data_IF_886459797751
#
_entry.id   IF_886459797751
#
_cell.length_a   1.000
_cell.length_b   1.000
_cell.length_c   1.000
_cell.angle_alpha   90.00
_cell.angle_beta   90.00
_cell.angle_gamma   90.00
#
_symmetry.space_group_name_H-M   'P 1'
#
loop_
_entity.id
_entity.type
_entity.pdbx_description
1 polymer ?
#
# COMPACT_ATOMS: atom_id res chain seq x y z
N UNK A 1 -36.20 -14.19 51.73
CA UNK A 1 -35.66 -13.70 52.95
C UNK A 1 -35.29 -12.01 52.00
N UNK A 2 -35.97 -10.98 52.72
CA UNK A 2 -35.43 -9.92 53.27
C UNK A 2 -34.29 -9.46 53.02
N UNK A 3 -34.20 -7.87 52.23
CA UNK A 3 -35.40 -6.98 52.38
C UNK A 3 -34.66 -6.13 51.62
N UNK A 4 -35.66 -5.19 51.12
CA UNK A 4 -35.56 -3.72 50.47
C UNK A 4 -34.39 -2.70 51.19
N UNK A 5 -34.01 -2.05 50.73
CA UNK A 5 -33.63 -0.29 50.62
C UNK A 5 -33.70 0.85 49.29
N UNK A 6 -34.57 0.50 49.86
CA UNK A 6 -34.72 2.22 48.35
C UNK A 6 -34.52 3.20 49.63
N UNK A 7 -33.86 4.23 48.84
CA UNK A 7 -33.33 5.02 49.48
C UNK A 7 -33.68 6.69 48.28
N UNK A 8 -34.55 7.38 48.50
CA UNK A 8 -35.14 8.70 47.98
C UNK A 8 -34.06 9.24 47.42
N UNK A 9 -34.45 10.08 46.32
CA UNK A 9 -33.05 11.28 45.92
C UNK A 9 -33.09 12.23 46.99
N UNK A 10 -32.41 13.54 46.15
CA UNK A 10 -32.30 13.94 44.97
C UNK A 10 -31.25 15.11 44.85
N UNK A 11 -30.76 15.62 43.50
CA UNK A 11 -30.66 16.76 43.43
C UNK A 11 -29.16 17.39 43.60
N UNK A 12 -28.06 17.34 42.76
CA UNK A 12 -27.64 18.91 42.63
C UNK A 12 -26.94 18.78 41.55
N UNK A 13 -27.31 19.70 40.38
CA UNK A 13 -26.79 19.92 38.97
C UNK A 13 -25.99 20.76 39.19
N UNK A 14 -24.87 20.56 38.21
CA UNK A 14 -23.40 21.56 38.52
C UNK A 14 -22.84 20.79 36.99
N UNK A 15 -23.53 21.78 36.08
CA UNK A 15 -22.70 21.86 34.84
C UNK A 15 -21.81 23.10 34.84
N UNK A 16 -20.76 22.45 34.28
CA UNK A 16 -19.23 23.45 33.67
C UNK A 16 -18.80 22.42 32.88
N UNK A 17 -19.47 22.60 31.81
CA UNK A 17 -19.05 23.12 30.75
C UNK A 17 -17.33 23.58 30.54
N UNK A 18 -16.78 22.47 29.41
CA UNK A 18 -15.80 23.09 28.80
C UNK A 18 -14.17 22.81 29.05
N UNK A 19 -13.83 21.37 28.38
CA UNK A 19 -11.95 20.93 28.40
C UNK A 19 -11.74 19.72 28.85
N UNK A 20 -12.73 18.76 28.45
CA UNK A 20 -12.08 17.13 27.73
C UNK A 20 -10.46 17.55 27.25
N UNK A 21 -9.43 17.76 27.48
CA UNK A 21 -8.13 17.56 27.13
C UNK A 21 -8.31 16.25 26.81
N UNK A 22 -8.76 15.48 25.61
CA UNK A 22 -8.67 14.66 24.99
C UNK A 22 -7.38 14.89 24.19
N UNK A 23 -6.11 13.98 24.65
CA UNK A 23 -5.06 14.08 23.95
C UNK A 23 -5.58 14.09 22.44
N UNK A 24 -5.32 15.26 21.75
CA UNK A 24 -5.14 15.67 20.90
C UNK A 24 -4.38 14.44 19.50
N UNK A 25 -4.45 14.50 18.57
CA UNK A 25 -4.13 14.58 17.42
C UNK A 25 -2.90 13.79 17.02
N UNK A 26 -3.03 12.23 17.02
CA UNK A 26 -1.98 11.74 16.02
C UNK A 26 -2.54 11.43 14.64
N UNK A 27 -2.89 12.31 13.85
CA UNK A 27 -3.43 11.83 12.63
C UNK A 27 -2.54 10.38 11.79
N UNK A 28 -3.21 9.10 11.99
CA UNK A 28 -2.77 8.54 10.74
C UNK A 28 -3.83 9.20 9.79
N UNK A 29 -2.92 9.84 8.79
CA UNK A 29 -3.49 9.95 7.54
C UNK A 29 -3.56 8.78 6.82
N UNK A 30 -4.96 8.04 6.14
CA UNK A 30 -5.15 6.85 5.73
C UNK A 30 -4.07 6.79 4.65
N UNK A 31 -3.99 7.73 3.78
CA UNK A 31 -2.76 7.97 2.46
C UNK A 31 -1.52 7.55 2.71
N UNK A 32 -1.01 8.40 3.86
CA UNK A 32 0.45 7.83 4.50
C UNK A 32 0.64 6.82 4.99
N UNK A 33 -0.67 5.85 5.35
CA UNK A 33 -0.06 4.68 5.82
C UNK A 33 -0.11 3.95 4.52
N UNK A 34 -1.13 4.17 3.55
CA UNK A 34 -1.13 2.88 2.01
C UNK A 34 0.37 3.26 1.60
N UNK A 35 1.43 4.50 1.67
CA UNK A 35 2.72 4.55 0.87
C UNK A 35 3.81 3.65 1.21
N UNK A 36 3.13 3.11 2.54
CA UNK A 36 4.05 2.20 4.02
C UNK A 36 3.93 1.29 3.36
N UNK A 37 2.64 1.01 2.96
CA UNK A 37 2.44 -0.51 2.91
C UNK A 37 2.68 -1.11 1.33
N UNK A 38 3.04 -0.07 0.52
CA UNK A 38 3.22 -0.40 -0.68
C UNK A 38 5.39 -1.10 -0.88
N UNK A 39 6.10 0.26 -0.01
CA UNK A 39 7.32 -0.36 0.21
C UNK A 39 7.95 -1.49 1.13
N UNK A 40 6.40 -2.08 2.01
CA UNK A 40 6.45 -3.25 2.71
C UNK A 40 6.15 -4.64 1.97
N UNK A 41 6.01 -4.48 0.83
CA UNK A 41 5.18 -5.52 -0.32
C UNK A 41 6.27 -6.03 -0.87
N UNK A 42 7.14 -6.84 -0.79
CA UNK A 42 8.37 -7.83 -0.98
C UNK A 42 8.30 -7.83 -2.45
N UNK A 43 7.37 -7.30 -3.48
CA UNK A 43 8.12 -7.18 -4.91
C UNK A 43 7.64 -5.50 -5.25
N UNK A 44 7.17 -4.71 -4.93
CA UNK A 44 7.58 -3.24 -5.01
C UNK A 44 9.12 -2.73 -4.76
N UNK A 45 9.40 -3.28 -4.25
CA UNK A 45 11.09 -3.29 -4.11
C UNK A 45 12.19 -3.20 -5.54
N UNK A 46 12.80 -2.14 -5.55
CA UNK A 46 13.24 -1.83 -7.01
C UNK A 46 14.50 -3.10 -6.71
N UNK A 47 15.02 -3.74 -8.53
CA UNK A 47 15.83 -4.56 -8.70
C UNK A 47 16.66 -4.14 -8.97
N UNK A 48 17.70 -4.80 -8.05
CA UNK A 48 19.33 -4.71 -8.74
C UNK A 48 19.78 -4.45 -9.99
N UNK A 49 20.52 -3.92 -10.83
CA UNK A 49 20.98 -3.37 -12.25
C UNK A 49 21.90 -4.84 -12.47
N UNK A 50 22.17 -5.52 -11.62
CA UNK A 50 23.20 -6.97 -11.95
C UNK A 50 21.81 -8.05 -11.90
N UNK A 51 20.51 -7.91 -11.69
CA UNK A 51 19.73 -8.98 -11.93
C UNK A 51 19.76 -9.93 -13.20
N UNK A 52 19.59 -10.94 -12.78
CA UNK A 52 19.44 -12.45 -14.21
C UNK A 52 18.20 -12.16 -14.35
N UNK A 53 18.14 -12.41 -16.18
CA UNK A 53 16.85 -12.37 -16.22
C UNK A 53 15.48 -13.24 -15.82
N UNK A 54 16.33 -14.08 -15.33
CA UNK A 54 15.09 -15.59 -14.30
C UNK A 54 15.04 -14.44 -13.14
N UNK A 55 15.55 -13.53 -12.28
CA UNK A 55 15.04 -13.09 -11.18
C UNK A 55 14.01 -11.45 -11.60
N UNK A 56 14.81 -10.82 -12.77
CA UNK A 56 13.43 -10.32 -13.63
C UNK A 56 12.12 -10.62 -13.99
N UNK A 57 12.04 -11.84 -14.47
CA UNK A 57 10.64 -12.59 -15.20
C UNK A 57 10.37 -12.89 -13.84
N UNK A 58 10.25 -13.19 -13.28
CA UNK A 58 10.24 -13.69 -12.03
C UNK A 58 9.52 -12.18 -11.05
N UNK A 59 10.31 -11.15 -10.97
CA UNK A 59 9.88 -10.19 -10.20
C UNK A 59 8.44 -9.34 -10.90
N UNK A 60 8.29 -9.64 -12.33
CA UNK A 60 7.46 -9.06 -13.41
C UNK A 60 6.28 -10.19 -12.83
N UNK A 61 6.63 -11.44 -12.87
CA UNK A 61 5.34 -12.21 -12.37
C UNK A 61 4.52 -11.97 -11.27
N UNK A 62 5.48 -11.53 -9.84
CA UNK A 62 5.44 -11.41 -8.82
C UNK A 62 4.05 -9.76 -8.61
N UNK A 63 4.96 -8.93 -9.47
CA UNK A 63 3.88 -7.50 -9.94
C UNK A 63 2.65 -7.69 -10.31
N UNK A 64 3.11 -8.32 -11.21
CA UNK A 64 1.65 -8.95 -12.31
C UNK A 64 0.68 -9.51 -11.23
N UNK A 65 0.79 -10.96 -10.37
CA UNK A 65 -0.39 -11.03 -9.42
C UNK A 65 -0.52 -10.56 -8.28
N UNK A 66 0.41 -8.97 -8.02
CA UNK A 66 0.31 -7.98 -6.96
C UNK A 66 -0.93 -7.36 -7.73
N UNK A 67 -0.58 -6.44 -8.71
CA UNK A 67 -1.79 -5.50 -9.16
C UNK A 67 -3.08 -5.50 -8.81
N UNK A 68 -3.87 -7.14 -9.22
CA UNK A 68 -4.96 -6.91 -8.79
C UNK A 68 -5.70 -6.58 -7.41
N UNK A 69 -4.63 -6.43 -6.26
CA UNK A 69 -5.21 -6.33 -5.00
C UNK A 69 -4.73 -4.98 -4.53
N UNK A 70 -4.46 -3.91 -5.63
CA UNK A 70 -3.98 -2.40 -5.11
C UNK A 70 -5.35 -1.69 -5.66
N UNK A 71 -5.71 -0.87 -4.61
CA UNK A 71 -6.33 0.00 -4.95
C UNK A 71 -6.39 1.76 -6.00
N UNK A 72 -6.48 0.79 -6.90
CA UNK A 72 -5.72 1.50 -8.59
C UNK A 72 -6.90 1.68 -9.82
N UNK A 73 -7.20 2.70 -10.69
CA UNK A 73 -8.24 2.23 -11.48
C UNK A 73 -7.96 1.40 -12.27
N UNK A 74 -9.03 0.93 -12.89
CA UNK A 74 -8.52 -0.43 -14.02
C UNK A 74 -8.31 0.18 -15.19
N UNK A 75 -8.20 1.35 -15.94
CA UNK A 75 -7.54 2.29 -16.53
C UNK A 75 -5.63 2.34 -16.54
N UNK A 76 -5.34 2.54 -15.39
CA UNK A 76 -3.79 2.11 -14.73
C UNK A 76 -3.18 0.85 -14.56
N UNK A 77 -4.47 -0.09 -14.12
CA UNK A 77 -4.24 -1.24 -13.76
C UNK A 77 -3.63 -1.51 -15.42
N UNK A 78 -4.75 -1.68 -16.16
CA UNK A 78 -4.30 -2.30 -17.58
C UNK A 78 -3.14 -1.58 -18.38
N UNK A 79 -2.80 -0.11 -18.24
CA UNK A 79 -1.38 0.27 -18.57
C UNK A 79 -0.57 -0.25 -18.18
N UNK A 80 -0.39 -0.47 -16.67
CA UNK A 80 1.10 -1.05 -16.04
C UNK A 80 1.02 -2.99 -16.38
N UNK A 81 0.18 -3.33 -16.46
CA UNK A 81 -0.09 -4.77 -17.28
C UNK A 81 0.70 -4.93 -18.66
N UNK A 82 0.33 -3.66 -19.18
CA UNK A 82 0.31 -3.90 -20.49
C UNK A 82 2.02 -3.71 -20.73
N UNK A 83 2.87 -2.87 -19.96
CA UNK A 83 3.91 -2.38 -19.70
C UNK A 83 4.57 -3.61 -19.37
N UNK A 84 4.25 -4.03 -18.52
CA UNK A 84 5.01 -5.95 -18.08
C UNK A 84 4.46 -6.85 -18.63
N UNK A 85 4.11 -6.89 -19.75
CA UNK A 85 4.00 -7.82 -20.74
C UNK A 85 4.97 -7.66 -21.46
N UNK A 86 4.85 -5.84 -22.49
CA UNK A 86 5.88 -5.90 -22.87
C UNK A 86 7.18 -6.18 -22.64
N UNK A 87 7.37 -5.83 -21.11
CA UNK A 87 8.76 -5.84 -20.59
C UNK A 87 9.48 -7.41 -20.45
N UNK A 88 8.00 -8.27 -20.23
CA UNK A 88 8.21 -9.81 -20.33
C UNK A 88 9.07 -10.25 -21.49
N UNK A 89 8.20 -9.74 -22.35
CA UNK A 89 8.62 -10.07 -24.33
C UNK A 89 9.92 -9.75 -24.99
N UNK A 90 10.73 -8.20 -23.88
CA UNK A 90 11.71 -7.83 -24.03
C UNK A 90 12.60 -9.12 -23.32
N UNK A 91 12.58 -9.04 -22.42
CA UNK A 91 13.21 -10.03 -21.67
C UNK A 91 13.22 -11.68 -22.38
N UNK A 92 12.68 -12.00 -23.07
CA UNK A 92 12.45 -13.27 -23.46
C UNK A 92 13.24 -12.99 -24.91
N UNK A 93 13.40 -11.92 -25.50
CA UNK A 93 14.04 -11.67 -26.79
C UNK A 93 15.66 -11.38 -26.47
N UNK A 94 16.13 -10.47 -25.36
CA UNK A 94 17.21 -10.35 -25.13
C UNK A 94 17.56 -10.50 -23.37
N UNK A 95 17.88 -11.56 -23.15
CA UNK A 95 17.72 -12.16 -21.95
C UNK A 95 19.38 -11.85 -21.27
N UNK A 96 20.03 -11.26 -22.51
CA UNK A 96 21.27 -10.96 -21.36
C UNK A 96 21.60 -9.51 -21.35
N UNK A 97 20.59 -8.31 -21.65
CA UNK A 97 20.02 -7.09 -21.58
C UNK A 97 19.92 -6.42 -20.19
N UNK A 98 20.22 -7.10 -19.03
CA UNK A 98 19.04 -7.18 -17.36
C UNK A 98 19.34 -5.65 -17.02
N UNK A 99 20.76 -5.46 -17.20
CA UNK A 99 20.89 -4.10 -16.65
C UNK A 99 19.64 -3.18 -17.12
N UNK A 100 19.37 -3.19 -18.47
CA UNK A 100 18.06 -2.61 -18.83
C UNK A 100 17.11 -2.54 -18.68
N UNK A 101 16.32 -4.18 -18.77
CA UNK A 101 15.32 -4.81 -18.21
C UNK A 101 14.65 -4.31 -16.94
N UNK A 102 16.31 -4.09 -15.74
CA UNK A 102 16.18 -4.14 -14.80
C UNK A 102 15.67 -2.85 -14.15
N UNK A 103 16.07 -1.32 -14.96
CA UNK A 103 15.84 -0.06 -14.83
C UNK A 103 14.55 -0.01 -15.57
N UNK A 104 13.81 -0.83 -16.83
CA UNK A 104 12.61 -0.97 -16.98
C UNK A 104 11.58 -1.14 -16.13
N UNK A 105 12.25 -2.51 -15.48
CA UNK A 105 11.03 -2.54 -14.32
C UNK A 105 10.76 -1.88 -13.15
N UNK A 106 12.19 -1.14 -12.91
CA UNK A 106 12.04 -0.52 -11.96
C UNK A 106 11.31 1.11 -12.04
N UNK A 107 11.53 1.73 -13.57
CA UNK A 107 10.46 2.48 -13.87
C UNK A 107 8.85 2.35 -13.50
N UNK A 108 8.32 1.23 -14.16
CA UNK A 108 6.95 0.76 -14.07
C UNK A 108 6.62 0.49 -12.17
N UNK A 109 7.93 -0.10 -11.73
CA UNK A 109 7.36 -0.02 -10.06
C UNK A 109 7.12 1.48 -9.47
N UNK A 110 7.76 2.38 -9.90
CA UNK A 110 7.41 3.97 -9.43
C UNK A 110 6.48 4.20 -10.08
N UNK A 111 5.88 3.81 -11.05
CA UNK A 111 4.67 4.22 -11.78
C UNK A 111 3.50 3.63 -11.03
N UNK A 112 3.46 1.96 -10.37
CA UNK A 112 2.83 1.40 -9.49
C UNK A 112 2.75 2.33 -8.15
N UNK A 113 3.48 2.90 -7.90
CA UNK A 113 3.58 3.62 -6.68
C UNK A 113 3.00 4.67 -6.74
N UNK A 114 3.19 5.06 -7.59
CA UNK A 114 2.51 6.47 -8.03
C UNK A 114 1.32 6.91 -8.25
N UNK A 115 0.50 5.47 -8.90
CA UNK A 115 -0.92 5.10 -9.01
C UNK A 115 -1.80 4.62 -7.75
N UNK A 116 -1.28 3.88 -6.63
CA UNK A 116 -1.40 4.54 -5.31
C UNK A 116 -1.60 5.42 -4.34
N UNK A 117 -0.99 6.82 -4.57
CA UNK A 117 -0.67 7.57 -3.96
C UNK A 117 -2.36 8.26 -4.56
#
# INVERSE_FOLDING_TARGET
MSRRALVVAPLLLVVLLGGCAGPADGGSNPIEDFEKVIDLIPWAKSIAADATAEQVTARIAEITAGLPSLDITDAERSAIETKLTALSDAVAANPSDTAAHAAELNAIVDEVKAAVQ
#
